data_IF_416202129091
#
_entry.id   IF_416202129091
#
_cell.length_a   1.000
_cell.length_b   1.000
_cell.length_c   1.000
_cell.angle_alpha   90.00
_cell.angle_beta   90.00
_cell.angle_gamma   90.00
#
_symmetry.space_group_name_H-M   'P 1'
#
loop_
_entity.id
_entity.type
_entity.pdbx_description
1 polymer ?
#
# COMPACT_ATOMS: atom_id res chain seq x y z
N UNK A 1 12.64 -4.14 -13.64
CA UNK A 1 11.62 -3.60 -13.63
C UNK A 1 10.63 -2.96 -12.73
N UNK A 2 10.23 -1.41 -12.52
CA UNK A 2 9.89 -1.19 -11.43
C UNK A 2 8.09 -1.42 -11.34
N UNK A 3 8.13 -2.23 -10.49
CA UNK A 3 6.56 -2.63 -9.69
C UNK A 3 5.93 -1.24 -9.51
N UNK A 4 4.59 -1.30 -10.15
CA UNK A 4 3.35 -0.12 -9.62
C UNK A 4 2.68 -0.40 -8.52
N UNK A 5 3.04 0.23 -7.59
CA UNK A 5 1.54 0.21 -6.11
C UNK A 5 0.73 0.80 -6.57
N UNK A 6 -0.47 0.95 -6.22
CA UNK A 6 -1.65 1.59 -6.05
C UNK A 6 -2.08 1.79 -4.87
N UNK A 7 -2.41 3.14 -4.22
CA UNK A 7 -2.90 3.57 -3.50
C UNK A 7 -4.28 4.34 -2.93
N UNK A 8 -5.12 3.69 -2.42
CA UNK A 8 -6.83 4.39 -2.53
C UNK A 8 -6.64 4.69 -0.94
N UNK A 9 -7.14 6.26 -1.53
CA UNK A 9 -7.11 7.11 -0.06
C UNK A 9 -8.91 7.37 0.11
N UNK A 10 -9.03 7.26 1.57
CA UNK A 10 -10.09 7.37 2.26
C UNK A 10 -9.99 8.33 3.20
N UNK A 11 -10.78 8.73 3.94
CA UNK A 11 -11.19 9.76 5.39
C UNK A 11 -9.56 9.11 6.32
N UNK A 12 -10.16 7.58 6.51
CA UNK A 12 -10.01 7.06 7.92
C UNK A 12 -8.31 5.91 7.88
N UNK A 13 -8.52 5.95 6.47
CA UNK A 13 -7.83 4.21 5.84
C UNK A 13 -7.33 4.95 4.50
N UNK A 14 -6.03 3.99 4.25
CA UNK A 14 -5.64 3.93 2.88
C UNK A 14 -5.42 2.38 2.31
N UNK A 15 -5.97 2.16 0.99
CA UNK A 15 -5.74 0.74 0.70
C UNK A 15 -5.07 0.54 -0.88
N UNK A 16 -4.42 -0.88 -0.44
CA UNK A 16 -2.92 -0.84 -1.26
C UNK A 16 -3.06 -2.10 -1.94
N UNK A 17 -2.70 -1.62 -3.27
CA UNK A 17 -3.63 -2.58 -4.43
C UNK A 17 -2.02 -3.17 -5.24
N UNK A 18 -1.58 -4.04 -5.25
CA UNK A 18 -0.26 -4.44 -6.37
C UNK A 18 -0.62 -5.85 -7.02
N UNK A 19 0.49 -6.23 -7.80
CA UNK A 19 0.63 -7.88 -7.88
C UNK A 19 1.21 -8.27 -7.33
N UNK A 20 0.98 -9.88 -6.98
CA UNK A 20 1.35 -10.24 -6.16
C UNK A 20 3.36 -10.21 -6.12
N UNK A 21 3.81 -9.94 -4.88
CA UNK A 21 5.65 -9.78 -4.46
C UNK A 21 5.85 -9.52 -3.45
N UNK A 22 7.14 -10.52 -3.01
CA UNK A 22 7.49 -11.35 -1.55
C UNK A 22 7.66 -9.94 -0.56
N UNK A 23 9.09 -9.11 -1.79
CA UNK A 23 9.31 -8.37 -0.80
C UNK A 23 7.94 -6.65 -0.20
N UNK A 24 7.17 -6.57 -1.23
CA UNK A 24 5.75 -5.96 -1.00
C UNK A 24 5.25 -6.79 0.05
N UNK A 25 4.87 -7.68 0.24
CA UNK A 25 3.96 -8.84 1.16
C UNK A 25 4.85 -8.23 2.59
N UNK A 26 6.37 -8.16 2.42
CA UNK A 26 7.02 -8.30 3.49
C UNK A 26 6.70 -6.69 4.32
N UNK A 27 6.53 -6.15 3.44
CA UNK A 27 6.62 -4.33 3.74
C UNK A 27 5.03 -4.44 4.56
N UNK A 28 3.95 -4.84 3.35
CA UNK A 28 2.76 -4.67 4.44
C UNK A 28 2.40 -5.61 5.68
N UNK A 29 3.58 -6.42 5.96
CA UNK A 29 3.33 -7.40 6.96
C UNK A 29 4.28 -5.97 8.31
N UNK A 30 5.68 -5.82 8.20
CA UNK A 30 6.29 -4.78 8.69
C UNK A 30 5.65 -3.70 9.38
N UNK A 31 4.54 -2.93 8.18
CA UNK A 31 3.71 -1.99 8.82
C UNK A 31 2.30 -2.69 9.29
N UNK A 32 2.48 -3.44 9.91
CA UNK A 32 1.00 -4.37 10.25
C UNK A 32 -0.31 -4.09 9.75
N UNK A 33 -0.12 -4.14 8.15
CA UNK A 33 -1.87 -3.96 7.66
C UNK A 33 -2.38 -5.36 7.45
N UNK A 34 -4.21 -4.82 7.04
CA UNK A 34 -4.58 -6.17 7.31
C UNK A 34 -4.72 -6.72 5.49
N UNK A 35 -4.76 -7.89 5.21
CA UNK A 35 -5.31 -8.17 4.11
C UNK A 35 -6.78 -8.78 3.91
N UNK A 36 -7.22 -7.84 3.20
CA UNK A 36 -8.55 -7.70 3.06
C UNK A 36 -9.12 -8.57 1.75
N UNK A 37 -9.40 -10.07 2.03
CA UNK A 37 -9.60 -11.27 1.01
C UNK A 37 -10.71 -10.66 -0.04
N UNK A 38 -11.52 -9.87 0.26
CA UNK A 38 -12.50 -9.38 -0.86
C UNK A 38 -12.11 -8.57 -2.24
N UNK A 39 -11.51 -7.71 -1.60
CA UNK A 39 -10.84 -6.67 -2.23
C UNK A 39 -9.51 -7.27 -3.18
N UNK A 40 -8.79 -8.03 -2.68
CA UNK A 40 -7.70 -8.43 -2.32
C UNK A 40 -6.54 -7.47 -2.38
N UNK A 41 -6.59 -6.62 -1.58
CA UNK A 41 -6.02 -5.31 -0.42
C UNK A 41 -5.45 -5.40 0.17
N UNK A 42 -4.26 -4.76 0.67
CA UNK A 42 -4.33 -4.16 2.23
C UNK A 42 -4.47 -3.05 2.55
N UNK A 43 -5.08 -3.19 3.80
CA UNK A 43 -5.98 -1.54 4.06
C UNK A 43 -4.78 -1.33 5.58
N UNK A 44 -4.44 -0.30 6.01
CA UNK A 44 -3.75 0.99 6.79
C UNK A 44 -4.88 2.04 7.12
N UNK A 45 -4.33 2.03 8.55
CA UNK A 45 -4.81 3.30 8.96
C UNK A 45 -4.03 5.01 8.42
N UNK A 46 -4.89 5.89 8.15
CA UNK A 46 -4.55 7.09 7.36
C UNK A 46 -3.16 7.60 8.20
N UNK A 47 -3.13 7.29 9.25
CA UNK A 47 -2.22 8.15 10.13
C UNK A 47 -0.48 7.03 9.50
N UNK A 48 -0.35 6.18 9.13
CA UNK A 48 0.67 5.62 8.61
C UNK A 48 0.94 5.62 7.17
N UNK A 49 0.37 6.59 6.79
CA UNK A 49 0.84 6.97 5.25
C UNK A 49 2.07 7.27 4.79
N UNK A 50 2.08 8.66 5.41
CA UNK A 50 3.88 9.06 5.35
C UNK A 50 4.85 8.12 5.32
N UNK A 51 4.83 7.10 6.94
CA UNK A 51 6.15 6.47 6.89
C UNK A 51 5.79 5.03 5.90
N UNK A 52 4.79 4.62 5.30
CA UNK A 52 4.77 4.34 4.31
C UNK A 52 4.73 4.18 2.46
N UNK A 53 4.79 5.18 2.84
CA UNK A 53 5.03 5.88 1.05
C UNK A 53 6.69 6.04 0.88
N UNK A 54 6.92 6.62 2.33
CA UNK A 54 8.54 6.96 2.34
C UNK A 54 9.17 5.42 2.24
N UNK A 55 9.11 4.56 2.72
CA UNK A 55 9.26 3.38 2.73
C UNK A 55 8.99 2.25 1.09
N UNK A 56 7.70 2.60 0.42
CA UNK A 56 7.73 2.71 -0.96
C UNK A 56 8.87 2.61 -1.73
N UNK A 57 8.57 4.50 -1.76
CA UNK A 57 9.59 5.21 -2.35
C UNK A 57 11.16 4.92 -2.51
N UNK A 58 11.60 4.74 -1.28
CA UNK A 58 13.15 4.40 -0.73
C UNK A 58 13.44 2.71 -1.40
N UNK A 59 12.22 2.30 -1.58
CA UNK A 59 12.78 0.90 -2.74
C UNK A 59 12.20 1.20 -3.99
N UNK A 60 12.47 2.07 -4.53
CA UNK A 60 12.04 2.30 -6.22
C UNK A 60 10.71 1.77 -6.52
N UNK A 61 9.49 1.76 -6.06
CA UNK A 61 8.45 1.34 -6.10
C UNK A 61 8.13 2.43 -6.83
N UNK A 62 7.10 2.64 -7.93
CA UNK A 62 6.17 3.36 -8.87
C UNK A 62 5.14 3.58 -7.68
N UNK A 63 4.36 4.61 -7.10
CA UNK A 63 3.40 4.72 -6.67
C UNK A 63 2.82 5.74 -6.92
N UNK A 64 1.22 5.16 -7.12
CA UNK A 64 0.14 5.72 -8.04
C UNK A 64 -0.63 5.88 -6.84
N UNK A 65 -1.31 7.03 -6.03
CA UNK A 65 -2.26 7.84 -5.41
C UNK A 65 -3.48 7.89 -5.96
N UNK A 66 -4.79 7.28 -5.76
CA UNK A 66 -6.04 7.82 -6.03
C UNK A 66 -7.01 8.02 -4.74
N UNK A 67 -7.98 8.76 -5.20
CA UNK A 67 -8.93 9.18 -4.32
C UNK A 67 -9.86 7.99 -4.09
N UNK A 68 -10.75 7.59 -3.44
CA UNK A 68 -12.20 6.61 -3.24
C UNK A 68 -12.92 7.92 -4.03
N UNK A 69 -14.31 7.14 -4.87
CA UNK A 69 -14.79 8.11 -5.58
C UNK A 69 -16.28 8.03 -4.46
#
# INVERSE_FOLDING_TARGET
>A
MTQTVTIIKSEKVFKVHFMYNNDLVDIMRKHKGWWIRYEKCWQFPLWKFEEFYDDLTNNKYKVEIRKED
#
